data_IF_369747715651
#
_entry.id   IF_369747715651
#
_cell.length_a   1.000
_cell.length_b   1.000
_cell.length_c   1.000
_cell.angle_alpha   90.00
_cell.angle_beta   90.00
_cell.angle_gamma   90.00
#
_symmetry.space_group_name_H-M   'P 1'
#
loop_
_entity.id
_entity.type
_entity.pdbx_description
1 polymer ?
#
# COMPACT_ATOMS: atom_id res chain seq x y z
N UNK A 1 -5.43 6.27 9.34
CA UNK A 1 -4.75 7.77 8.73
C UNK A 1 -4.64 7.91 6.93
N UNK A 2 -4.80 8.62 6.57
CA UNK A 2 -4.24 8.78 5.41
C UNK A 2 -3.28 9.62 4.73
N UNK A 3 -2.63 9.20 3.57
CA UNK A 3 -1.54 9.96 3.41
C UNK A 3 -2.11 10.60 1.74
N UNK A 4 -1.26 12.26 1.55
CA UNK A 4 -1.68 12.70 0.46
C UNK A 4 -0.55 12.58 -0.28
N UNK A 5 0.21 12.64 -1.70
CA UNK A 5 1.09 13.27 -2.11
C UNK A 5 0.73 13.51 -3.70
N UNK A 6 0.88 14.68 -3.35
CA UNK A 6 1.08 16.24 -5.01
C UNK A 6 1.57 17.29 -4.84
N UNK A 7 2.06 17.27 -5.77
CA UNK A 7 3.22 18.59 -6.15
C UNK A 7 4.73 18.08 -5.11
N UNK A 8 4.72 16.90 -4.95
CA UNK A 8 5.96 17.12 -4.23
C UNK A 8 5.79 17.09 -2.35
N UNK A 9 4.19 17.37 -2.46
CA UNK A 9 4.18 17.77 -1.03
C UNK A 9 3.28 16.54 -0.16
N UNK A 10 3.88 16.70 0.89
CA UNK A 10 2.88 15.19 1.68
C UNK A 10 2.49 16.01 2.71
N UNK A 11 0.99 14.95 2.55
CA UNK A 11 -0.31 15.57 3.42
C UNK A 11 -0.52 14.26 4.00
N UNK A 12 -0.76 14.93 5.66
CA UNK A 12 -1.92 13.74 6.80
C UNK A 12 -3.08 14.41 6.17
N UNK A 13 -4.51 13.77 5.56
CA UNK A 13 -5.23 13.80 5.99
C UNK A 13 -6.12 12.82 6.49
N UNK A 14 -7.25 13.35 7.04
CA UNK A 14 -8.24 12.16 7.67
C UNK A 14 -9.03 11.47 6.93
N UNK A 15 -9.25 10.08 6.84
CA UNK A 15 -10.33 9.65 6.11
C UNK A 15 -11.69 10.61 5.96
N UNK A 16 -11.93 10.31 4.71
CA UNK A 16 -13.47 10.47 4.04
C UNK A 16 -14.09 12.10 4.02
N UNK A 17 -13.11 13.05 5.12
CA UNK A 17 -13.45 14.30 4.71
C UNK A 17 -12.49 14.91 3.98
N UNK A 18 -11.39 14.28 4.22
CA UNK A 18 -10.33 15.20 3.23
C UNK A 18 -9.66 14.96 2.33
N UNK A 19 -9.93 13.44 2.30
CA UNK A 19 -9.51 11.98 1.83
C UNK A 19 -10.05 11.98 0.28
N UNK A 20 -9.83 11.19 -0.65
CA UNK A 20 -10.09 10.97 -1.93
C UNK A 20 -11.24 10.65 -1.97
N UNK A 21 -12.12 10.72 -2.74
CA UNK A 21 -13.62 9.55 -2.69
C UNK A 21 -13.76 9.23 -3.80
N UNK A 22 -12.56 8.40 -4.58
CA UNK A 22 -12.45 7.42 -5.84
C UNK A 22 -12.73 6.26 -5.45
N UNK A 23 -12.90 5.28 -6.55
CA UNK A 23 -13.22 3.56 -6.37
C UNK A 23 -11.67 3.19 -5.60
N UNK A 24 -10.85 3.27 -5.89
CA UNK A 24 -9.36 2.93 -5.67
C UNK A 24 -9.28 3.36 -4.17
N UNK A 25 -9.70 4.74 -4.04
CA UNK A 25 -9.32 4.99 -2.02
C UNK A 25 -10.40 4.49 -1.74
N UNK A 26 -11.77 4.24 -1.97
CA UNK A 26 -12.95 2.81 -0.95
C UNK A 26 -12.14 1.79 -1.09
N UNK A 27 -11.59 1.15 -2.23
CA UNK A 27 -10.90 -0.49 -2.19
C UNK A 27 -9.89 -0.37 -1.54
N UNK A 28 -8.83 0.66 -1.29
CA UNK A 28 -7.84 0.85 -0.33
C UNK A 28 -8.40 0.54 1.04
N UNK A 29 -9.59 1.20 1.10
CA UNK A 29 -10.21 1.39 2.96
C UNK A 29 -10.50 0.03 2.72
N UNK A 30 -11.00 -0.41 2.12
CA UNK A 30 -12.21 -1.77 2.21
C UNK A 30 -11.16 -2.71 2.48
N UNK A 31 -10.28 -3.05 2.02
CA UNK A 31 -8.98 -3.78 2.01
C UNK A 31 -7.85 -3.72 3.77
N UNK A 32 -8.02 -2.32 4.11
CA UNK A 32 -7.37 -1.88 4.79
C UNK A 32 -8.08 -2.32 6.29
N UNK A 33 -9.35 -2.05 6.13
CA UNK A 33 -10.34 -2.86 7.22
C UNK A 33 -10.35 -3.99 7.99
N UNK A 34 -10.27 -5.23 6.74
CA UNK A 34 -9.96 -6.35 6.75
C UNK A 34 -8.18 -6.65 7.03
N UNK A 35 -7.29 -6.18 7.20
CA UNK A 35 -5.76 -6.53 7.63
C UNK A 35 -6.01 -6.63 9.00
N UNK A 36 -5.16 -7.82 9.55
CA UNK A 36 -5.25 -8.13 11.17
C UNK A 36 -4.48 -6.53 11.80
N UNK A 37 -4.21 -7.24 12.93
CA UNK A 37 -3.87 -5.92 14.06
C UNK A 37 -2.21 -5.86 14.26
N UNK A 38 -1.94 -7.03 13.41
CA UNK A 38 -0.38 -6.64 13.61
C UNK A 38 0.40 -5.67 12.11
N UNK A 39 -0.48 -5.72 11.41
CA UNK A 39 -0.35 -4.67 9.61
C UNK A 39 -0.91 -3.34 10.45
N UNK A 40 -1.55 -3.08 11.12
CA UNK A 40 -2.03 -1.89 11.58
C UNK A 40 -1.18 -1.43 12.71
N UNK A 41 -0.42 -2.27 13.89
CA UNK A 41 0.79 -1.82 14.79
C UNK A 41 2.03 -1.36 14.21
N UNK A 42 2.00 -2.07 12.85
CA UNK A 42 3.25 -1.71 11.62
C UNK A 42 2.75 -0.22 10.83
N UNK A 43 2.01 0.62 11.40
CA UNK A 43 1.64 1.78 10.16
C UNK A 43 1.43 1.61 9.40
N UNK A 44 0.32 0.23 8.90
CA UNK A 44 -0.50 0.64 8.30
C UNK A 44 -1.17 2.06 7.68
N UNK A 45 -0.98 2.35 6.73
CA UNK A 45 -1.30 3.79 5.95
C UNK A 45 -2.19 4.15 4.96
N UNK A 46 -2.70 4.75 4.39
CA UNK A 46 -3.93 4.42 3.39
C UNK A 46 -2.61 5.64 2.36
N UNK A 47 -2.23 5.72 1.06
CA UNK A 47 -1.46 6.61 0.54
C UNK A 47 -1.92 6.56 -0.89
N UNK A 48 -1.77 8.04 -1.52
CA UNK A 48 -2.79 8.57 -2.26
C UNK A 48 -1.64 9.41 -3.11
N UNK A 49 -1.14 8.92 -3.70
CA UNK A 49 -0.10 9.48 -4.80
C UNK A 49 -0.08 9.78 -5.89
N UNK A 50 -0.62 11.09 -6.13
CA UNK A 50 -1.01 11.86 -7.61
C UNK A 50 0.01 11.81 -8.22
N UNK A 51 1.69 12.28 -7.76
CA UNK A 51 2.85 12.31 -8.76
C UNK A 51 3.25 11.12 -9.26
N UNK A 52 3.31 9.79 -8.44
CA UNK A 52 3.67 8.46 -8.88
C UNK A 52 2.28 7.80 -9.47
N UNK A 53 1.10 8.92 -9.58
CA UNK A 53 0.08 8.28 -10.04
C UNK A 53 -0.37 6.51 -9.65
N UNK A 54 -0.61 6.77 -8.23
CA UNK A 54 -1.42 5.89 -7.46
C UNK A 54 -1.87 5.75 -6.01
N UNK A 55 -2.76 4.83 -5.70
CA UNK A 55 -3.27 4.50 -4.44
C UNK A 55 -2.58 3.36 -3.80
N UNK A 56 -2.87 3.49 -2.37
CA UNK A 56 -1.98 1.88 -1.88
C UNK A 56 -2.49 1.86 -0.38
N UNK A 57 -1.96 0.65 0.04
CA UNK A 57 -1.46 0.73 1.51
C UNK A 57 -0.30 0.61 1.74
N UNK A 58 0.01 1.50 2.65
CA UNK A 58 1.59 1.14 2.66
C UNK A 58 1.75 1.17 4.32
N UNK A 59 2.98 0.16 4.43
CA UNK A 59 3.49 -0.68 5.86
C UNK A 59 4.87 0.19 6.18
N UNK A 60 4.73 0.69 7.21
CA UNK A 60 6.38 0.93 7.72
C UNK A 60 7.12 -0.13 8.17
N UNK A 61 7.79 -0.98 7.38
CA UNK A 61 8.69 -2.09 7.99
C UNK A 61 9.82 -1.40 8.25
N UNK A 62 10.54 -2.95 9.14
CA UNK A 62 11.83 -2.44 9.35
C UNK A 62 13.15 -2.51 8.26
N UNK A 63 12.30 -2.84 7.45
CA UNK A 63 13.72 -3.18 6.12
C UNK A 63 13.01 -1.60 5.14
N UNK A 64 12.27 -1.38 5.47
CA UNK A 64 11.63 0.05 4.85
C UNK A 64 9.90 -0.21 4.33
N UNK A 65 9.42 1.07 3.57
CA UNK A 65 7.86 0.94 3.36
C UNK A 65 7.79 -0.40 2.17
N UNK A 66 6.78 -0.99 2.63
CA UNK A 66 6.18 -1.86 2.01
C UNK A 66 4.95 -1.27 1.21
N UNK A 67 4.50 -1.28 0.10
CA UNK A 67 2.96 -1.00 -0.40
C UNK A 67 2.19 -1.71 -1.21
N UNK A 68 1.05 -1.93 -0.76
CA UNK A 68 0.43 -2.50 -1.27
C UNK A 68 -0.42 -1.60 -2.56
N UNK A 69 -0.35 -1.67 -3.51
CA UNK A 69 -0.51 -0.57 -4.81
C UNK A 69 -2.19 -1.61 -4.64
N UNK A 70 -3.17 -0.50 -5.14
CA UNK A 70 -4.50 -1.11 -6.06
C UNK A 70 -4.43 -0.88 -7.02
N UNK A 71 -5.23 -1.70 -7.58
CA UNK A 71 -5.25 -2.12 -9.52
C UNK A 71 -5.73 -0.74 -10.22
N UNK A 72 -5.18 -0.39 -10.61
CA UNK A 72 -6.05 0.73 -12.04
C UNK A 72 -6.32 0.02 -12.90
N UNK A 73 -7.66 -0.11 -13.79
CA UNK A 73 -8.25 -0.64 -14.73
C UNK A 73 -8.19 -2.04 -14.25
N UNK A 74 -7.55 -3.20 -15.42
CA UNK A 74 -7.57 -4.81 -15.25
C UNK A 74 -6.07 -5.45 -14.82
N UNK A 75 -5.39 -4.09 -14.18
CA UNK A 75 -3.97 -5.04 -13.61
C UNK A 75 -4.40 -5.54 -12.01
N UNK A 76 -3.14 -6.58 -12.15
CA UNK A 76 -3.23 -7.03 -10.64
C UNK A 76 -2.86 -5.86 -9.41
N UNK A 77 -3.43 -6.80 -8.43
CA UNK A 77 -2.67 -6.21 -6.98
C UNK A 77 -0.91 -6.07 -7.10
N UNK A 78 -0.19 -5.38 -6.71
CA UNK A 78 1.43 -5.04 -6.46
C UNK A 78 1.84 -5.00 -4.86
N UNK A 79 2.78 -5.68 -4.55
CA UNK A 79 2.99 -5.38 -3.55
C UNK A 79 4.75 -4.93 -3.64
N UNK A 80 4.88 -3.59 -3.77
CA UNK A 80 6.25 -2.95 -3.92
C UNK A 80 7.23 -2.15 -2.93
N UNK A 81 8.32 -3.05 -2.54
CA UNK A 81 9.28 -2.15 -1.45
C UNK A 81 9.76 -1.05 -2.12
N UNK A 82 9.55 0.03 -1.08
CA UNK A 82 10.16 1.06 -2.05
C UNK A 82 11.67 1.50 -1.14
N UNK A 83 12.78 1.22 -1.40
CA UNK A 83 14.01 1.25 -0.99
C UNK A 83 14.73 2.05 -0.62
N UNK A 84 15.33 2.72 0.46
CA UNK A 84 15.64 3.79 1.46
C UNK A 84 17.15 4.13 0.41
N UNK A 85 17.42 3.39 -0.40
CA UNK A 85 18.75 3.52 -0.85
C UNK A 85 18.70 3.07 -2.69
N UNK A 86 19.00 3.70 -3.83
CA UNK A 86 18.68 3.09 -5.20
C UNK A 86 19.17 1.66 -5.06
N UNK A 87 18.92 0.97 -5.83
CA UNK A 87 19.51 -0.50 -6.20
C UNK A 87 21.05 -0.46 -6.83
N UNK A 88 21.44 -1.27 -7.29
CA UNK A 88 22.84 -1.20 -8.71
C UNK A 88 22.21 -0.91 -9.81
N UNK A 89 21.06 -0.56 -9.76
CA UNK A 89 20.17 -0.14 -11.16
C UNK A 89 19.95 1.03 -11.29
N UNK A 90 20.21 1.85 -10.01
CA UNK A 90 19.29 3.07 -10.07
C UNK A 90 18.24 3.24 -9.54
N UNK A 91 17.40 1.82 -9.37
CA UNK A 91 15.67 2.19 -8.88
C UNK A 91 15.67 2.44 -7.22
N UNK A 92 14.79 3.07 -6.99
CA UNK A 92 14.00 3.13 -5.69
C UNK A 92 13.27 2.21 -5.00
N UNK A 93 12.56 1.48 -6.16
CA UNK A 93 11.53 0.61 -5.85
C UNK A 93 11.34 -0.67 -6.53
N UNK A 94 11.07 -1.73 -5.55
CA UNK A 94 11.03 -2.97 -5.76
C UNK A 94 9.88 -3.67 -5.79
N UNK A 95 9.25 -4.36 -7.25
CA UNK A 95 8.05 -5.21 -7.10
C UNK A 95 8.65 -6.38 -6.48
N UNK A 96 7.91 -6.39 -5.54
CA UNK A 96 8.00 -8.10 -4.56
C UNK A 96 7.14 -9.52 -4.74
N UNK A 97 6.02 -8.49 -5.38
CA UNK A 97 4.76 -9.71 -5.64
C UNK A 97 3.71 -9.28 -6.22
N UNK A 98 3.20 -9.87 -7.53
CA UNK A 98 1.56 -9.69 -8.00
C UNK A 98 0.46 -10.67 -7.92
N UNK A 99 -0.62 -10.10 -7.57
CA UNK A 99 -1.32 -11.26 -7.59
C UNK A 99 -3.22 -10.58 -8.25
N UNK A 100 -3.82 -11.79 -8.95
CA UNK A 100 -4.72 -10.94 -9.72
C UNK A 100 -6.19 -10.04 -8.52
N UNK A 101 -6.94 -9.76 -9.24
CA UNK A 101 -8.01 -8.90 -8.95
C UNK A 101 -9.09 -9.65 -8.85
N UNK A 102 -9.25 -10.50 -9.10
CA UNK A 102 -10.25 -11.78 -8.49
C UNK A 102 -10.26 -12.15 -6.85
N UNK A 103 -9.42 -12.00 -6.22
CA UNK A 103 -9.57 -11.81 -5.12
C UNK A 103 -10.81 -10.70 -4.13
N UNK A 104 -11.49 -11.09 -3.62
CA UNK A 104 -12.39 -10.40 -2.69
C UNK A 104 -11.29 -9.53 -1.71
N UNK A 105 -11.86 -8.16 -1.19
CA UNK A 105 -11.08 -7.59 -0.06
C UNK A 105 -10.36 -8.42 0.86
N UNK A 106 -11.17 -9.28 1.90
CA UNK A 106 -10.73 -10.17 2.81
C UNK A 106 -9.80 -11.27 1.86
N UNK A 107 -9.45 -11.69 1.05
CA UNK A 107 -8.75 -12.45 0.70
C UNK A 107 -7.07 -11.69 0.02
N UNK A 108 -7.39 -10.94 -0.68
CA UNK A 108 -6.33 -9.29 -0.67
C UNK A 108 -5.49 -9.17 0.98
N UNK A 109 -6.64 -8.70 1.72
CA UNK A 109 -6.32 -8.53 3.20
C UNK A 109 -5.10 -9.91 3.78
N UNK A 110 -5.68 -10.73 3.51
CA UNK A 110 -5.13 -12.33 4.49
C UNK A 110 -3.65 -12.69 3.07
N UNK A 111 -3.61 -12.31 1.75
CA UNK A 111 -2.45 -12.81 1.32
C UNK A 111 -1.54 -11.56 1.03
N UNK A 112 -1.80 -10.49 1.82
CA UNK A 112 -0.77 -9.43 2.12
C UNK A 112 -0.74 -9.65 3.25
N UNK A 113 -1.35 -9.65 4.16
CA UNK A 113 -0.56 -9.91 5.70
C UNK A 113 0.44 -11.29 5.94
N UNK A 114 0.03 -12.70 5.32
CA UNK A 114 0.57 -13.64 5.02
C UNK A 114 2.02 -13.04 4.62
N UNK A 115 2.41 -12.99 3.10
CA UNK A 115 3.27 -12.10 2.61
C UNK A 115 4.13 -11.47 3.34
N UNK A 116 3.70 -10.24 4.26
CA UNK A 116 4.85 -9.38 5.00
C UNK A 116 5.27 -9.70 6.16
N UNK A 117 3.94 -11.37 6.76
CA UNK A 117 5.00 -11.90 8.22
C UNK A 117 5.71 -12.95 7.40
N UNK A 118 5.70 -13.94 6.63
CA UNK A 118 6.70 -14.89 6.27
C UNK A 118 7.79 -14.48 5.43
N UNK A 119 7.76 -13.22 4.77
CA UNK A 119 9.22 -12.38 4.42
C UNK A 119 9.80 -11.48 5.76
N UNK A 120 9.34 -11.53 6.94
CA UNK A 120 9.75 -10.78 7.70
C UNK A 120 9.94 -9.27 7.90
N UNK A 121 8.83 -8.53 7.30
CA UNK A 121 8.69 -7.39 7.35
C UNK A 121 7.96 -7.26 8.22
N UNK A 122 6.87 -7.94 8.71
CA UNK A 122 6.34 -7.53 10.33
C UNK A 122 6.41 -9.03 10.89
N UNK A 123 6.93 -8.42 12.56
CA UNK A 123 7.48 -9.04 13.72
C UNK A 123 6.60 -8.63 14.57
#
# INVERSE_FOLDING_TARGET
MEIQISDGIVRRVRGGKDAPMNGLAIQARTVANFLPLICQRAGANIVHNSDANYTGIRFDTKVGPVVLEMPTGDRPYRLVHELPEPDETGRTEVEMRRFPQIYKPRGVAHITAEFLSSRGFLK
#
